data_IF_929527626347
#
_entry.id   IF_929527626347
#
_cell.length_a   1.000
_cell.length_b   1.000
_cell.length_c   1.000
_cell.angle_alpha   90.00
_cell.angle_beta   90.00
_cell.angle_gamma   90.00
#
_symmetry.space_group_name_H-M   'P 1'
#
loop_
_entity.id
_entity.type
_entity.pdbx_description
1 polymer ?
#
# COMPACT_ATOMS: atom_id res chain seq x y z
N UNK A 1 4.24 -25.80 6.97
CA UNK A 1 5.67 -25.35 6.36
C UNK A 1 6.44 -26.71 7.10
N UNK A 2 6.69 -27.38 5.92
CA UNK A 2 7.90 -28.57 6.31
C UNK A 2 9.08 -28.31 5.60
N UNK A 3 10.35 -28.64 6.54
CA UNK A 3 11.68 -28.30 6.16
C UNK A 3 12.10 -28.79 5.42
N UNK A 4 12.98 -29.54 4.45
CA UNK A 4 14.11 -30.08 4.19
C UNK A 4 14.77 -31.80 5.02
N UNK A 5 14.72 -31.17 6.18
CA UNK A 5 14.53 -32.54 7.13
C UNK A 5 13.19 -33.11 7.76
N UNK A 6 11.90 -32.83 7.42
CA UNK A 6 11.12 -33.22 7.41
C UNK A 6 10.55 -32.94 8.98
N UNK A 7 11.17 -31.78 9.26
CA UNK A 7 10.03 -31.17 10.34
C UNK A 7 8.74 -30.19 10.12
N UNK A 8 7.97 -30.11 10.91
CA UNK A 8 6.91 -29.09 10.61
C UNK A 8 6.81 -28.44 11.42
N UNK A 9 6.64 -27.22 10.60
CA UNK A 9 6.65 -25.67 11.32
C UNK A 9 4.92 -25.28 11.09
N UNK A 10 4.44 -24.10 12.16
CA UNK A 10 3.25 -23.17 11.95
C UNK A 10 4.18 -21.85 11.48
N UNK A 11 3.99 -21.74 10.11
CA UNK A 11 3.93 -20.43 9.51
C UNK A 11 3.12 -19.13 9.84
N UNK A 12 4.00 -18.33 10.40
CA UNK A 12 3.22 -17.07 10.59
C UNK A 12 3.83 -15.96 10.09
N UNK A 13 4.81 -16.22 9.05
CA UNK A 13 5.27 -15.44 8.14
C UNK A 13 4.45 -15.17 6.81
N UNK A 14 4.36 -16.19 6.52
CA UNK A 14 3.18 -16.49 5.25
C UNK A 14 4.20 -15.72 3.99
N UNK A 15 5.08 -16.06 3.67
CA UNK A 15 6.03 -15.28 2.44
C UNK A 15 5.85 -13.83 2.87
N UNK A 16 5.88 -13.10 3.68
CA UNK A 16 5.31 -11.71 3.99
C UNK A 16 3.98 -11.16 4.18
N UNK A 17 3.07 -12.26 4.53
CA UNK A 17 1.30 -12.22 4.08
C UNK A 17 1.03 -12.36 2.97
N UNK A 18 2.01 -13.07 1.89
CA UNK A 18 1.66 -13.22 0.44
C UNK A 18 0.86 -14.36 0.54
N UNK A 19 1.13 -15.43 1.03
CA UNK A 19 0.63 -16.55 0.91
C UNK A 19 -0.51 -17.09 1.88
N UNK A 20 -2.14 -16.07 1.37
CA UNK A 20 -3.05 -15.90 2.19
C UNK A 20 -4.03 -17.43 2.85
N UNK A 21 -3.75 -18.03 1.02
CA UNK A 21 -4.44 -20.00 1.10
C UNK A 21 -3.58 -20.53 1.49
N UNK A 22 -1.70 -20.23 2.15
CA UNK A 22 -1.11 -21.33 2.02
C UNK A 22 -0.14 -21.47 0.85
N UNK A 23 0.79 -22.09 0.95
CA UNK A 23 1.64 -22.69 -0.19
C UNK A 23 1.32 -23.53 -0.47
N UNK A 24 1.43 -23.41 -1.85
CA UNK A 24 1.04 -24.43 -3.14
C UNK A 24 -0.49 -24.89 -3.02
N UNK A 25 -1.37 -24.10 -3.05
CA UNK A 25 -2.92 -24.29 -2.89
C UNK A 25 -3.42 -24.85 -3.89
N UNK A 26 -4.31 -26.35 -3.50
CA UNK A 26 -4.28 -26.77 -4.78
C UNK A 26 -5.69 -26.14 -5.86
N UNK A 27 -6.52 -25.53 -5.34
CA UNK A 27 -7.41 -24.89 -6.50
C UNK A 27 -6.69 -23.70 -7.13
N UNK A 28 -5.89 -23.29 -6.58
CA UNK A 28 -5.48 -22.25 -7.15
C UNK A 28 -4.38 -22.88 -8.49
N UNK A 29 -3.87 -23.82 -8.18
CA UNK A 29 -2.75 -24.49 -8.97
C UNK A 29 -3.87 -25.06 -10.38
N UNK A 30 -4.75 -25.87 -10.06
CA UNK A 30 -5.49 -26.37 -10.71
C UNK A 30 -6.52 -25.00 -11.64
N UNK A 31 -6.80 -23.82 -11.27
CA UNK A 31 -7.17 -23.00 -11.70
C UNK A 31 -6.07 -22.68 -12.99
N UNK A 32 -4.54 -22.12 -12.42
CA UNK A 32 -3.58 -22.07 -13.48
C UNK A 32 -3.62 -23.22 -14.47
N UNK A 33 -3.31 -23.91 -14.43
CA UNK A 33 -3.05 -25.21 -15.52
C UNK A 33 -3.94 -25.27 -16.14
N UNK A 34 -5.10 -25.16 -15.71
CA UNK A 34 -6.68 -25.22 -16.78
C UNK A 34 -6.30 -24.28 -18.06
N UNK A 35 -6.01 -22.81 -16.62
CA UNK A 35 -5.72 -21.54 -18.07
C UNK A 35 -4.87 -21.87 -19.26
N UNK A 36 -3.92 -22.91 -18.68
CA UNK A 36 -2.07 -22.89 -19.59
C UNK A 36 -2.83 -24.14 -20.80
N UNK A 37 -3.54 -24.92 -20.28
CA UNK A 37 -4.33 -25.86 -21.18
C UNK A 37 -5.52 -25.55 -21.94
N UNK A 38 -6.31 -24.35 -21.92
CA UNK A 38 -7.31 -23.77 -22.20
C UNK A 38 -6.69 -22.85 -23.47
N UNK A 39 -5.29 -22.65 -23.84
CA UNK A 39 -4.21 -21.87 -24.59
C UNK A 39 -4.68 -20.40 -23.84
N UNK A 40 -4.89 -20.24 -23.24
CA UNK A 40 -5.14 -18.78 -22.91
C UNK A 40 -3.82 -18.12 -22.58
N UNK A 41 -3.91 -16.59 -22.51
CA UNK A 41 -2.74 -15.67 -22.84
C UNK A 41 -2.34 -15.45 -20.89
N UNK A 42 -1.60 -15.79 -20.43
CA UNK A 42 -1.42 -15.13 -19.22
C UNK A 42 -0.61 -13.73 -19.48
N UNK A 43 -0.13 -13.65 -20.38
CA UNK A 43 0.73 -12.39 -20.25
C UNK A 43 1.08 -11.90 -21.72
N UNK A 44 0.20 -10.70 -22.37
CA UNK A 44 0.36 -10.34 -23.41
C UNK A 44 1.10 -9.10 -23.83
N UNK A 45 0.87 -8.58 -24.61
CA UNK A 45 1.44 -6.90 -25.10
C UNK A 45 -0.44 -5.76 -25.27
N UNK A 46 -0.74 -6.44 -24.28
CA UNK A 46 -2.25 -5.57 -24.39
C UNK A 46 -3.30 -6.40 -23.45
N UNK A 47 -4.72 -5.82 -23.30
CA UNK A 47 -5.47 -6.23 -22.23
C UNK A 47 -6.05 -7.89 -23.02
N UNK A 48 -6.11 -8.95 -21.64
CA UNK A 48 -6.61 -9.99 -21.94
C UNK A 48 -8.06 -10.16 -21.77
N UNK A 49 -8.22 -11.33 -22.08
CA UNK A 49 -9.53 -12.11 -21.17
C UNK A 49 -9.55 -11.67 -19.90
N UNK A 50 -8.66 -12.66 -19.41
CA UNK A 50 -8.72 -12.90 -17.88
C UNK A 50 -8.19 -11.64 -16.99
N UNK A 51 -7.46 -10.37 -17.74
CA UNK A 51 -7.04 -9.35 -17.22
C UNK A 51 -8.57 -8.71 -17.21
N UNK A 52 -9.43 -8.25 -18.24
CA UNK A 52 -10.75 -8.31 -17.95
C UNK A 52 -11.71 -8.72 -17.11
N UNK A 53 -11.82 -9.90 -17.03
CA UNK A 53 -12.95 -10.61 -16.19
C UNK A 53 -12.20 -10.45 -14.63
N UNK A 54 -10.80 -10.22 -14.18
CA UNK A 54 -9.94 -9.65 -13.10
C UNK A 54 -10.64 -8.65 -12.56
N UNK A 55 -10.39 -7.46 -13.67
CA UNK A 55 -10.89 -6.45 -13.26
C UNK A 55 -12.19 -5.87 -12.63
N UNK A 56 -13.19 -6.65 -13.28
CA UNK A 56 -14.90 -6.56 -13.25
C UNK A 56 -14.82 -7.24 -11.83
N UNK A 57 -14.39 -8.47 -11.62
CA UNK A 57 -14.71 -8.58 -10.12
C UNK A 57 -14.07 -7.75 -9.18
N UNK A 58 -13.06 -7.32 -9.50
CA UNK A 58 -12.25 -6.54 -8.90
C UNK A 58 -13.11 -5.29 -8.43
N UNK A 59 -13.99 -4.66 -9.44
CA UNK A 59 -14.74 -3.33 -9.23
C UNK A 59 -15.87 -3.83 -8.39
N UNK A 60 -16.29 -4.89 -8.70
CA UNK A 60 -17.47 -5.48 -8.04
C UNK A 60 -16.99 -5.66 -6.65
N UNK A 61 -16.12 -6.30 -6.29
CA UNK A 61 -15.63 -6.74 -4.86
C UNK A 61 -15.04 -5.18 -3.99
N UNK A 62 -14.47 -4.17 -4.37
CA UNK A 62 -13.68 -3.01 -3.77
C UNK A 62 -14.41 -1.87 -4.12
N UNK A 63 -15.24 -1.64 -3.04
CA UNK A 63 -16.30 -0.53 -3.21
C UNK A 63 -15.81 1.29 -3.63
N UNK A 64 -14.69 1.69 -3.88
CA UNK A 64 -13.77 2.80 -4.29
C UNK A 64 -13.47 2.45 -5.55
N UNK A 65 -13.29 1.07 -6.23
CA UNK A 65 -12.66 1.00 -7.51
C UNK A 65 -13.43 1.06 -8.79
N UNK A 66 -13.19 2.07 -9.53
CA UNK A 66 -13.92 2.04 -10.81
C UNK A 66 -13.41 1.30 -11.97
N UNK A 67 -12.16 1.65 -11.84
CA UNK A 67 -11.20 1.14 -12.98
C UNK A 67 -9.85 0.57 -12.24
N UNK A 68 -9.25 -0.78 -13.04
CA UNK A 68 -7.96 -1.24 -12.23
C UNK A 68 -6.69 -1.10 -13.57
N UNK A 69 -5.49 -1.26 -12.68
CA UNK A 69 -4.30 -1.01 -13.45
C UNK A 69 -3.73 -2.16 -12.82
N UNK A 70 -3.73 -3.40 -13.86
CA UNK A 70 -2.76 -4.29 -13.29
C UNK A 70 -1.26 -4.15 -13.48
N UNK A 71 -0.51 -4.33 -12.32
CA UNK A 71 1.61 -4.38 -12.08
C UNK A 71 1.68 -5.63 -11.73
N UNK A 72 3.08 -5.80 -11.53
CA UNK A 72 3.70 -7.26 -11.15
C UNK A 72 4.24 -7.09 -10.01
N UNK A 73 4.43 -5.97 -9.18
CA UNK A 73 4.47 -5.70 -7.94
C UNK A 73 3.37 -4.80 -7.05
N UNK A 74 3.43 -4.85 -5.62
CA UNK A 74 2.75 -3.62 -5.00
C UNK A 74 3.81 -2.82 -4.92
N UNK A 75 4.73 -2.80 -4.92
CA UNK A 75 5.91 -1.39 -5.45
C UNK A 75 5.66 -0.90 -6.57
N UNK A 76 5.37 -1.53 -7.61
CA UNK A 76 4.99 -0.60 -9.18
C UNK A 76 3.61 0.05 -8.61
N UNK A 77 2.52 -1.14 -7.91
CA UNK A 77 1.05 -0.30 -8.15
C UNK A 77 1.64 1.69 -7.20
N UNK A 78 2.27 1.24 -6.23
CA UNK A 78 2.56 3.09 -5.10
C UNK A 78 3.00 3.56 -5.86
N UNK A 79 3.86 2.91 -6.50
CA UNK A 79 4.91 3.99 -7.99
C UNK A 79 3.77 4.61 -8.51
N UNK A 80 2.95 3.93 -9.26
CA UNK A 80 1.63 4.11 -10.18
C UNK A 80 0.92 5.17 -9.34
N UNK A 81 0.19 5.09 -8.51
CA UNK A 81 -0.67 5.77 -7.36
C UNK A 81 0.25 7.24 -7.46
N UNK A 82 1.50 7.20 -6.62
CA UNK A 82 1.98 8.09 -6.37
C UNK A 82 2.06 9.09 -7.89
N UNK A 83 2.30 8.50 -9.18
CA UNK A 83 2.36 9.24 -10.37
C UNK A 83 1.25 9.50 -10.56
N UNK A 84 0.09 8.78 -10.53
CA UNK A 84 -0.98 9.40 -11.13
C UNK A 84 -1.56 10.56 -9.95
N UNK A 85 -1.33 10.93 -8.27
CA UNK A 85 -1.62 11.57 -8.18
C UNK A 85 -1.13 13.24 -7.82
N UNK A 86 0.34 12.70 -8.38
CA UNK A 86 1.36 13.81 -8.83
C UNK A 86 0.38 14.53 -10.11
N UNK A 87 0.20 13.62 -11.29
CA UNK A 87 -0.52 14.02 -12.49
C UNK A 87 -1.52 14.77 -12.26
N UNK A 88 -2.25 14.52 -11.36
CA UNK A 88 -4.48 14.98 -11.56
C UNK A 88 -3.85 15.92 -10.50
N UNK A 89 -2.68 16.46 -9.58
CA UNK A 89 -3.31 17.58 -8.39
C UNK A 89 -1.95 18.85 -9.14
N UNK A 90 -1.16 18.05 -10.23
CA UNK A 90 0.30 19.33 -10.61
C UNK A 90 0.94 19.62 -9.04
N UNK A 91 1.00 18.36 -8.26
CA UNK A 91 2.24 18.88 -7.27
C UNK A 91 2.78 17.93 -6.91
N UNK A 92 4.34 18.18 -6.25
CA UNK A 92 5.25 17.08 -6.09
C UNK A 92 5.09 16.54 -5.05
N UNK A 93 4.56 17.21 -3.46
CA UNK A 93 4.60 16.62 -2.34
C UNK A 93 4.11 15.46 -2.39
N UNK A 94 5.00 14.43 -1.42
CA UNK A 94 3.56 13.27 -0.63
C UNK A 94 3.99 12.72 0.67
N UNK A 95 3.57 12.55 1.26
CA UNK A 95 3.09 12.02 2.81
C UNK A 95 3.24 11.11 2.67
N UNK A 96 4.28 9.98 3.67
CA UNK A 96 4.20 8.98 4.15
C UNK A 96 4.51 8.79 5.56
N UNK A 97 3.62 7.26 6.58
CA UNK A 97 3.97 6.88 7.72
C UNK A 97 5.32 6.79 8.49
N UNK A 98 5.82 7.32 9.39
CA UNK A 98 6.67 6.41 9.83
C UNK A 98 6.40 5.20 10.29
N UNK A 99 7.21 4.16 9.48
CA UNK A 99 7.01 2.70 10.16
C UNK A 99 6.36 1.94 9.08
N UNK A 100 6.37 2.34 8.11
CA UNK A 100 5.02 2.26 6.97
C UNK A 100 6.20 1.20 6.03
N UNK A 101 5.31 0.47 5.51
CA UNK A 101 6.28 -0.08 4.40
C UNK A 101 5.47 -0.13 3.35
N UNK A 102 5.57 0.35 2.33
CA UNK A 102 4.99 0.73 0.43
C UNK A 102 5.66 0.53 -0.32
N UNK A 103 6.68 -0.60 -0.11
CA UNK A 103 7.64 -0.88 -1.40
C UNK A 103 8.83 -0.18 -1.08
N UNK A 104 9.63 -0.33 -2.16
CA UNK A 104 11.04 -0.41 -2.46
C UNK A 104 11.66 0.59 -3.15
N UNK A 105 10.76 1.43 -3.84
CA UNK A 105 10.89 3.04 -4.60
C UNK A 105 11.22 3.83 -3.87
N UNK A 106 11.73 5.36 -4.70
CA UNK A 106 12.67 6.30 -3.92
C UNK A 106 11.52 6.57 -2.83
N UNK A 107 10.69 6.58 -3.23
CA UNK A 107 9.26 7.68 -2.45
C UNK A 107 8.72 7.44 -1.25
N UNK A 108 9.30 5.60 -1.20
CA UNK A 108 8.53 5.07 0.07
C UNK A 108 9.51 4.18 0.98
N UNK A 109 10.82 4.14 -0.02
CA UNK A 109 11.78 3.35 0.87
C UNK A 109 12.75 3.69 1.85
N UNK A 110 11.98 4.45 2.65
CA UNK A 110 12.20 5.43 3.86
C UNK A 110 11.93 4.98 5.02
N UNK A 111 12.23 5.79 6.60
CA UNK A 111 11.51 5.03 7.85
C UNK A 111 11.01 3.68 7.99
N UNK A 112 11.16 2.49 7.35
CA UNK A 112 10.27 1.99 7.72
C UNK A 112 10.61 0.90 8.65
N UNK A 113 11.86 0.54 9.52
CA UNK A 113 12.56 0.30 11.18
C UNK A 113 13.56 1.38 11.15
N UNK A 114 13.44 2.72 11.12
CA UNK A 114 14.52 3.63 11.78
C UNK A 114 14.77 3.57 13.37
N UNK A 115 16.30 3.29 13.15
CA UNK A 115 16.47 3.53 15.05
C UNK A 115 16.16 4.69 15.50
N UNK A 116 15.89 5.20 16.67
CA UNK A 116 15.30 6.42 17.47
C UNK A 116 16.90 7.14 17.22
N UNK A 117 17.87 6.68 17.41
CA UNK A 117 19.16 7.75 17.27
C UNK A 117 19.12 8.18 15.78
N UNK A 118 18.53 7.82 14.40
CA UNK A 118 18.39 8.15 13.30
C UNK A 118 17.59 9.42 12.82
N UNK A 119 16.16 9.46 13.49
CA UNK A 119 15.30 9.85 13.45
C UNK A 119 14.89 10.74 14.81
N UNK A 120 15.47 10.48 15.82
CA UNK A 120 14.59 11.24 17.00
C UNK A 120 13.94 10.82 17.76
N UNK A 121 13.40 11.71 18.69
CA UNK A 121 12.21 12.05 19.34
C UNK A 121 10.96 12.20 18.55
N UNK A 122 9.63 11.42 19.24
CA UNK A 122 8.55 11.88 18.82
C UNK A 122 8.48 13.22 19.31
N UNK A 123 8.32 13.81 17.83
CA UNK A 123 7.10 15.51 17.70
C UNK A 123 5.87 15.61 17.08
N UNK A 124 5.38 16.09 18.14
CA UNK A 124 3.55 16.82 17.10
C UNK A 124 3.45 17.77 17.20
N UNK A 125 2.87 18.71 16.95
CA UNK A 125 3.10 18.65 15.46
C UNK A 125 5.01 18.54 14.74
N UNK A 126 4.99 17.84 13.40
CA UNK A 126 6.07 17.39 13.24
C UNK A 126 6.61 16.57 11.93
N UNK A 127 7.41 16.54 11.45
CA UNK A 127 7.99 15.96 10.20
C UNK A 127 9.33 15.23 10.67
N UNK A 128 9.20 13.73 10.76
CA UNK A 128 11.00 13.01 10.85
C UNK A 128 11.65 13.13 9.23
N UNK A 129 12.96 13.23 9.83
CA UNK A 129 14.28 13.31 8.82
C UNK A 129 14.37 12.01 8.13
N UNK A 130 14.06 11.80 6.54
CA UNK A 130 14.00 11.09 5.83
C UNK A 130 15.07 10.26 6.37
N UNK A 131 14.95 8.97 6.51
CA UNK A 131 16.48 7.86 6.99
C UNK A 131 15.43 6.48 5.86
N UNK A 132 16.71 6.36 4.96
CA UNK A 132 16.98 5.80 3.37
C UNK A 132 16.79 4.10 3.80
N UNK A 133 15.89 3.76 3.70
CA UNK A 133 16.12 1.81 4.19
C UNK A 133 17.17 1.47 3.38
N UNK A 134 17.83 1.90 2.67
CA UNK A 134 18.81 1.01 1.68
C UNK A 134 19.67 2.35 0.70
N UNK A 135 21.01 2.05 0.77
CA UNK A 135 21.74 2.99 -0.51
C UNK A 135 21.19 3.40 -1.64
N UNK A 136 21.14 4.57 -2.48
CA UNK A 136 21.21 4.96 -3.80
C UNK A 136 19.49 5.43 -4.10
N UNK A 137 19.35 6.27 -2.49
CA UNK A 137 18.13 7.27 -3.00
C UNK A 137 19.14 7.94 -3.76
N UNK A 138 18.40 9.05 -4.83
CA UNK A 138 18.82 10.19 -4.83
C UNK A 138 18.45 11.28 -3.89
N UNK A 139 19.40 12.28 -3.54
CA UNK A 139 19.29 13.24 -2.51
C UNK A 139 18.01 14.18 -2.36
N UNK A 140 17.44 14.64 -3.87
CA UNK A 140 16.08 15.50 -4.38
C UNK A 140 14.80 14.62 -3.94
N UNK A 141 15.14 13.68 -3.62
CA UNK A 141 14.09 12.92 -3.67
C UNK A 141 12.95 13.02 -2.26
N UNK A 142 14.82 12.98 -1.33
CA UNK A 142 13.99 13.08 0.43
C UNK A 142 13.29 14.50 0.48
N UNK A 143 13.59 15.47 -0.48
CA UNK A 143 13.13 16.84 -0.17
C UNK A 143 11.46 16.66 -0.54
N UNK A 144 11.08 15.83 -1.20
CA UNK A 144 9.04 15.68 -1.51
C UNK A 144 8.77 14.56 -0.83
N UNK A 145 9.11 14.24 0.19
CA UNK A 145 8.58 12.92 0.96
C UNK A 145 8.62 13.49 2.75
N UNK A 146 7.86 13.64 3.16
CA UNK A 146 7.47 14.09 4.41
C UNK A 146 6.83 12.82 5.19
N UNK A 147 7.55 12.57 6.30
CA UNK A 147 7.28 11.49 6.98
C UNK A 147 6.97 11.59 8.49
N UNK A 148 5.67 11.39 8.74
CA UNK A 148 4.50 11.50 9.63
C UNK A 148 4.22 10.87 10.62
N UNK A 149 3.94 10.73 11.78
CA UNK A 149 3.40 9.70 12.33
C UNK A 149 2.00 9.45 12.73
N UNK A 150 1.86 8.08 12.55
CA UNK A 150 0.59 7.27 12.27
C UNK A 150 -0.05 8.08 13.28
N UNK A 151 -1.98 8.11 13.23
CA UNK A 151 -2.48 8.43 14.18
C UNK A 151 -2.43 9.68 14.58
N UNK A 152 -1.60 10.67 13.91
CA UNK A 152 -1.40 12.45 14.16
C UNK A 152 -2.01 13.34 13.13
N UNK A 153 -3.24 13.47 13.22
CA UNK A 153 -3.13 14.72 12.42
C UNK A 153 -2.89 15.90 12.45
N UNK A 154 -2.48 16.43 13.62
CA UNK A 154 -1.74 17.22 13.38
C UNK A 154 -0.36 17.78 12.64
N UNK A 155 0.64 16.40 12.60
CA UNK A 155 1.18 16.70 11.71
C UNK A 155 1.21 16.69 9.98
N UNK A 156 0.16 15.76 10.04
CA UNK A 156 -0.47 15.88 8.78
C UNK A 156 -1.01 17.41 8.40
N UNK A 157 -1.81 17.95 8.93
CA UNK A 157 -1.80 19.53 8.77
C UNK A 157 -1.05 20.42 9.37
N UNK A 158 0.08 19.93 9.59
CA UNK A 158 1.48 20.81 9.84
C UNK A 158 2.21 20.63 8.04
N UNK A 159 2.33 19.31 7.76
CA UNK A 159 3.52 19.38 6.08
C UNK A 159 2.25 20.18 5.01
N UNK A 160 1.00 19.87 5.40
CA UNK A 160 -0.02 19.74 3.99
C UNK A 160 -0.05 21.66 3.92
N UNK A 161 0.04 22.38 5.32
CA UNK A 161 0.16 24.22 5.64
C UNK A 161 1.12 24.64 4.72
N UNK A 162 2.53 23.78 4.94
CA UNK A 162 3.89 24.34 4.20
C UNK A 162 3.93 23.64 2.79
N UNK A 163 3.73 22.71 2.56
CA UNK A 163 4.10 22.25 1.10
C UNK A 163 2.53 21.79 0.27
N UNK A 164 2.80 21.73 -0.49
CA UNK A 164 1.94 21.78 -2.06
C UNK A 164 2.09 20.16 -2.33
N UNK A 165 1.13 19.38 -0.91
CA UNK A 165 1.21 18.33 -1.35
C UNK A 165 -0.06 17.36 -2.50
N UNK A 166 0.80 16.58 -2.92
CA UNK A 166 0.21 15.76 -4.28
C UNK A 166 -0.91 15.04 -3.36
N UNK A 167 -0.31 13.41 -2.40
CA UNK A 167 -1.07 13.03 -2.03
C UNK A 167 -0.57 12.16 -0.82
N UNK A 168 -1.46 12.01 0.10
CA UNK A 168 -0.76 11.04 1.46
C UNK A 168 -1.07 9.91 1.42
N UNK A 169 -0.28 8.99 1.55
CA UNK A 169 -0.10 7.30 1.31
C UNK A 169 -0.02 6.65 2.49
N UNK A 170 -0.48 5.71 2.28
CA UNK A 170 -0.75 5.11 4.15
C UNK A 170 -1.09 3.86 3.75
N UNK A 171 -0.85 2.98 5.06
CA UNK A 171 -1.80 1.55 4.97
C UNK A 171 -2.47 2.02 6.34
N UNK A 172 -4.17 1.39 5.80
CA UNK A 172 -4.93 1.85 6.84
C UNK A 172 -4.66 0.83 7.97
N UNK A 173 -4.05 -0.04 8.22
CA UNK A 173 -3.58 -0.61 9.44
C UNK A 173 -2.15 -0.77 9.09
N UNK A 174 -1.41 -0.06 9.95
CA UNK A 174 0.13 0.04 9.76
C UNK A 174 0.88 -1.97 10.26
N UNK A 175 0.73 -2.42 9.81
CA UNK A 175 1.21 -3.50 9.50
C UNK A 175 2.34 -4.22 9.67
N UNK A 176 3.61 -3.18 9.81
CA UNK A 176 4.93 -3.20 9.16
C UNK A 176 5.59 -3.98 11.13
N UNK A 177 5.46 -2.55 11.36
CA UNK A 177 5.65 -2.52 12.72
C UNK A 177 4.86 -3.25 14.15
N UNK A 178 3.72 -4.02 14.04
CA UNK A 178 3.49 -4.67 14.91
C UNK A 178 1.39 -4.55 15.05
N UNK A 179 1.39 -4.27 13.73
CA UNK A 179 0.01 -4.00 13.72
C UNK A 179 -0.82 -3.15 14.77
N UNK A 180 -0.65 -1.78 13.80
CA UNK A 180 -1.13 -0.32 14.72
C UNK A 180 -2.33 0.06 14.09
N UNK A 181 -2.93 0.01 14.80
CA UNK A 181 -4.49 0.29 14.12
C UNK A 181 -4.97 1.70 14.33
N UNK A 182 -5.72 2.44 13.17
CA UNK A 182 -5.67 3.85 13.08
C UNK A 182 -7.41 3.54 14.57
N UNK A 183 -6.59 5.30 15.36
CA UNK A 183 -7.46 5.59 16.47
C UNK A 183 -8.68 6.06 15.77
N UNK A 184 -9.96 5.92 16.39
CA UNK A 184 -10.94 6.98 16.20
C UNK A 184 -10.87 7.62 15.50
N UNK A 185 -11.61 8.00 14.45
CA UNK A 185 -11.84 9.46 13.74
C UNK A 185 -10.75 9.96 12.86
N UNK A 186 -9.43 9.01 12.86
CA UNK A 186 -7.83 8.99 11.93
C UNK A 186 -8.23 8.94 10.72
N UNK A 187 -8.83 7.97 10.66
CA UNK A 187 -8.92 7.87 8.75
C UNK A 187 -9.85 9.15 8.03
N UNK A 188 -10.94 9.35 8.92
CA UNK A 188 -12.40 10.19 8.58
C UNK A 188 -11.30 11.34 8.57
N UNK A 189 -10.51 12.33 9.22
CA UNK A 189 -9.85 13.08 9.57
C UNK A 189 -9.35 13.09 8.27
N UNK A 190 -8.41 11.95 7.90
CA UNK A 190 -7.14 12.02 6.54
C UNK A 190 -8.29 12.59 5.26
N UNK A 191 -9.87 11.90 5.19
CA UNK A 191 -10.49 11.73 3.70
C UNK A 191 -10.85 13.56 4.51
N UNK A 192 -10.94 14.20 5.28
CA UNK A 192 -11.91 15.08 5.78
C UNK A 192 -10.69 16.12 5.27
N UNK A 193 -9.53 15.89 5.60
CA UNK A 193 -8.19 16.98 5.22
C UNK A 193 -8.29 17.23 4.01
N UNK A 194 -8.22 15.61 3.41
CA UNK A 194 -7.86 15.75 1.80
C UNK A 194 -8.80 16.31 1.11
N UNK A 195 -10.18 16.43 1.16
CA UNK A 195 -11.08 16.75 0.66
C UNK A 195 -10.82 18.39 0.94
N UNK A 196 -10.69 18.91 2.00
CA UNK A 196 -10.28 20.25 2.60
C UNK A 196 -9.13 21.45 1.77
N UNK A 197 -8.08 20.28 1.36
CA UNK A 197 -6.65 20.88 0.86
C UNK A 197 -6.64 20.21 -0.82
N UNK A 198 -7.35 19.39 -1.19
CA UNK A 198 -7.50 18.79 -2.25
C UNK A 198 -5.98 18.19 -2.86
N UNK A 199 -5.24 17.38 -1.85
CA UNK A 199 -4.31 16.21 -2.10
C UNK A 199 -4.97 14.79 -2.50
N UNK A 200 -4.93 14.04 -2.60
CA UNK A 200 -5.53 12.73 -2.76
C UNK A 200 -5.03 11.69 -2.03
N UNK A 201 -6.09 11.21 -1.18
CA UNK A 201 -5.83 9.76 0.05
C UNK A 201 -5.35 8.82 -0.78
N UNK A 202 -4.80 7.95 -0.25
CA UNK A 202 -4.03 6.31 -1.61
C UNK A 202 -3.94 5.75 -0.06
N UNK A 203 -4.85 4.31 0.19
CA UNK A 203 -4.77 3.42 0.82
C UNK A 203 -3.89 2.58 0.21
N UNK A 204 -2.79 1.74 1.24
CA UNK A 204 -2.12 0.71 0.82
C UNK A 204 -2.86 -0.60 1.16
N UNK A 205 -3.95 -1.24 0.73
CA UNK A 205 -3.49 -2.20 1.21
C UNK A 205 -3.21 -3.29 0.54
N UNK A 206 -2.10 -3.43 0.00
CA UNK A 206 -1.20 -4.92 -0.28
C UNK A 206 -1.23 -5.38 0.98
N UNK A 207 -1.37 -5.59 2.03
CA UNK A 207 -1.12 -6.06 2.86
C UNK A 207 -3.24 -6.24 3.98
N UNK A 208 -3.13 -5.34 3.76
CA UNK A 208 -4.91 -5.28 4.53
C UNK A 208 -6.37 -5.83 3.48
N UNK A 209 -6.02 -5.55 1.99
CA UNK A 209 -6.65 -6.21 0.99
C UNK A 209 -7.29 -7.38 1.17
N UNK A 210 -8.59 -7.81 1.16
CA UNK A 210 -9.32 -9.29 0.71
C UNK A 210 -8.72 -10.36 1.82
N UNK A 211 -7.68 -9.82 3.23
CA UNK A 211 -7.85 -10.01 4.42
C UNK A 211 -8.69 -9.88 5.51
N UNK A 212 -9.21 -8.50 5.29
CA UNK A 212 -9.98 -8.32 6.70
C UNK A 212 -11.58 -8.68 6.16
N UNK A 213 -11.65 -7.98 5.00
CA UNK A 213 -13.08 -8.18 4.44
C UNK A 213 -12.86 -8.02 2.55
N UNK A 214 -13.86 -8.53 2.10
CA UNK A 214 -13.67 -9.04 0.55
C UNK A 214 -13.58 -7.57 -0.34
N UNK A 215 -14.05 -6.33 0.27
CA UNK A 215 -13.86 -4.70 -0.41
C UNK A 215 -12.53 -4.69 0.48
N UNK A 216 -11.87 -5.09 1.64
CA UNK A 216 -10.29 -4.07 1.80
C UNK A 216 -10.69 -4.19 3.25
N UNK A 217 -9.95 -2.96 4.24
CA UNK A 217 -10.33 -2.64 5.21
C UNK A 217 -10.96 -1.34 5.02
N UNK A 218 -11.34 -0.75 3.41
CA UNK A 218 -12.25 0.99 3.31
C UNK A 218 -13.59 -0.14 3.46
N UNK A 219 -13.88 -1.04 3.26
CA UNK A 219 -15.37 -1.70 3.30
C UNK A 219 -15.58 -1.35 5.16
N UNK A 220 -14.48 -2.00 5.63
CA UNK A 220 -14.99 -1.62 6.90
C UNK A 220 -15.07 -0.68 7.84
N UNK A 221 -13.91 0.09 7.57
CA UNK A 221 -14.13 2.06 7.93
C UNK A 221 -14.79 2.82 7.15
N UNK A 222 -15.35 2.26 6.50
CA UNK A 222 -16.51 2.96 5.44
C UNK A 222 -15.69 4.55 4.81
N UNK A 223 -14.34 4.72 4.99
CA UNK A 223 -13.64 5.61 4.37
C UNK A 223 -13.17 5.66 2.75
N UNK A 224 -13.98 5.61 1.78
CA UNK A 224 -13.13 5.68 0.19
C UNK A 224 -11.81 6.42 0.11
N UNK A 225 -11.06 6.06 0.09
CA UNK A 225 -9.45 6.81 -0.37
C UNK A 225 -10.23 7.04 -1.96
N UNK A 226 -8.89 8.12 -2.55
CA UNK A 226 -8.84 8.26 -4.15
C UNK A 226 -8.46 7.14 -4.95
N UNK A 227 -7.40 6.73 -4.62
CA UNK A 227 -6.67 5.55 -5.40
C UNK A 227 -6.34 4.31 -4.01
N UNK A 228 -6.21 3.25 -4.32
CA UNK A 228 -5.84 1.78 -3.89
C UNK A 228 -4.90 1.02 -4.00
N UNK A 229 -3.60 0.75 -3.62
CA UNK A 229 -3.09 0.08 -3.78
C UNK A 229 -3.64 -2.01 -3.38
N UNK A 230 -3.30 -2.95 -4.14
CA UNK A 230 -3.31 -4.09 -3.58
C UNK A 230 -2.57 -5.27 -3.56
N UNK A 231 -2.34 -6.38 -3.68
CA UNK A 231 -1.00 -7.13 -4.07
C UNK A 231 -1.22 -8.48 -2.46
N UNK A 232 -0.34 -9.02 -2.64
CA UNK A 232 0.02 -10.30 -1.75
C UNK A 232 -1.34 -11.47 -2.00
N UNK A 233 -2.32 -10.92 -0.86
CA UNK A 233 -3.92 -11.92 -0.88
C UNK A 233 -4.01 -12.08 -2.16
N UNK A 234 -4.68 -11.19 -2.80
CA UNK A 234 -4.97 -11.28 -4.18
C UNK A 234 -4.68 -12.43 -5.29
N UNK A 235 -2.78 -12.36 -5.05
CA UNK A 235 -2.20 -12.89 -6.02
C UNK A 235 -1.41 -14.26 -5.22
N UNK A 236 -2.34 -14.87 -4.17
CA UNK A 236 -1.28 -15.88 -3.26
C UNK A 236 -0.14 -15.75 -3.72
#
# INVERSE_FOLDING_TARGET
VEDIDGNSYIDYQAGFAASFLGHNDPDVNAAVLQTLQEQQVLMGAGPTLLEGEFAELFCQSVPSVESVQITTTGSEATYHAIRIARAVTGRDHVIVMQGGYNGWHNDVACNVISQRADVGSYQSPGEYPFDSLSAGVPKNHSDLVHIVNYNDLESVLYVVQKYDVACILLEPILQNIGIVKPKEGYLEGLRNMADAHGFLLIFDEVKTGFRHALGGYQSICGIQPDLSTFGKAVAN
#
